data_IF_356429524322
#
_entry.id   IF_356429524322
#
_cell.length_a   1.000
_cell.length_b   1.000
_cell.length_c   1.000
_cell.angle_alpha   90.00
_cell.angle_beta   90.00
_cell.angle_gamma   90.00
#
_symmetry.space_group_name_H-M   'P 1'
#
loop_
_entity.id
_entity.type
_entity.pdbx_description
1 polymer ?
#
# COMPACT_ATOMS: atom_id res chain seq x y z
N UNK A 1 7.89 -8.07 0.58
CA UNK A 1 7.12 -7.03 1.07
C UNK A 1 6.88 -7.25 2.80
N UNK A 2 6.68 -8.41 3.14
CA UNK A 2 6.70 -8.81 4.72
C UNK A 2 8.20 -9.02 5.48
N UNK A 3 8.95 -9.32 4.46
CA UNK A 3 10.23 -10.03 4.85
C UNK A 3 11.48 -8.78 5.21
N UNK A 4 10.66 -7.53 4.36
CA UNK A 4 11.95 -6.41 4.44
C UNK A 4 12.31 -5.81 5.49
N UNK A 5 11.55 -5.73 6.88
CA UNK A 5 12.22 -5.65 8.04
C UNK A 5 13.09 -6.05 8.58
N UNK A 6 13.10 -7.90 8.04
CA UNK A 6 14.15 -8.28 8.78
C UNK A 6 15.50 -8.40 8.57
N UNK A 7 16.53 -8.52 9.52
CA UNK A 7 17.82 -8.49 9.48
C UNK A 7 18.49 -9.32 9.31
N UNK A 8 19.84 -9.59 8.18
CA UNK A 8 20.50 -10.44 7.97
C UNK A 8 20.65 -12.25 8.69
N UNK A 9 20.99 -11.94 9.92
CA UNK A 9 20.96 -13.04 11.26
C UNK A 9 19.78 -13.60 11.16
N UNK A 10 18.96 -12.86 11.30
CA UNK A 10 17.31 -13.60 10.83
C UNK A 10 17.23 -14.40 9.83
N UNK A 11 17.39 -13.59 8.59
CA UNK A 11 17.18 -14.43 7.32
C UNK A 11 17.48 -15.68 7.10
N UNK A 12 18.83 -15.89 7.43
CA UNK A 12 19.74 -16.74 7.65
C UNK A 12 19.09 -18.17 8.50
N UNK A 13 18.85 -17.75 9.73
CA UNK A 13 18.13 -18.89 10.56
C UNK A 13 16.29 -19.20 9.93
N UNK A 14 16.01 -18.57 9.04
CA UNK A 14 14.80 -18.41 8.37
C UNK A 14 14.61 -19.68 7.72
N UNK A 15 13.42 -20.78 8.44
CA UNK A 15 12.99 -22.07 7.54
C UNK A 15 11.75 -21.66 6.76
N UNK A 16 11.93 -21.41 5.38
CA UNK A 16 10.93 -21.66 4.19
C UNK A 16 10.54 -23.14 3.92
N UNK A 17 10.30 -23.92 4.55
CA UNK A 17 9.79 -25.39 3.74
C UNK A 17 8.64 -25.50 3.31
N UNK A 18 8.03 -24.63 2.75
CA UNK A 18 7.60 -24.37 1.14
C UNK A 18 7.99 -23.75 -0.11
N UNK A 19 9.37 -23.30 0.11
CA UNK A 19 9.97 -22.50 -0.75
C UNK A 19 10.12 -22.99 -2.12
N UNK A 20 10.41 -24.73 -2.42
CA UNK A 20 10.83 -25.08 -3.20
C UNK A 20 9.50 -26.09 -3.95
N UNK A 21 8.47 -25.80 -3.47
CA UNK A 21 7.02 -26.04 -3.96
C UNK A 21 6.28 -25.54 -4.44
N UNK A 22 5.66 -26.13 -5.55
CA UNK A 22 4.57 -25.12 -6.22
C UNK A 22 3.24 -25.25 -5.19
N UNK A 23 2.06 -24.52 -5.47
CA UNK A 23 0.86 -24.84 -4.84
C UNK A 23 0.15 -25.88 -4.75
N UNK A 24 0.08 -26.37 -6.10
CA UNK A 24 -0.58 -27.41 -6.82
C UNK A 24 0.60 -28.82 -6.14
N UNK A 25 1.57 -28.68 -5.73
CA UNK A 25 2.19 -30.07 -4.85
C UNK A 25 1.68 -29.95 -3.73
N UNK A 26 1.69 -28.64 -3.13
CA UNK A 26 1.34 -28.87 -1.66
C UNK A 26 -0.38 -29.03 -0.93
N UNK A 27 -1.12 -28.86 -2.32
CA UNK A 27 -2.34 -29.62 -2.29
C UNK A 27 -2.41 -31.05 -2.77
N UNK A 28 -1.74 -31.46 -3.10
CA UNK A 28 -1.47 -32.82 -3.44
C UNK A 28 -0.69 -33.82 -2.29
N UNK A 29 -0.02 -32.81 -1.59
CA UNK A 29 0.84 -33.21 -0.29
C UNK A 29 -0.33 -33.27 0.96
N UNK A 30 -1.10 -32.31 0.89
CA UNK A 30 -1.88 -32.42 2.00
C UNK A 30 -2.90 -33.22 1.69
N UNK A 31 -3.58 -33.71 0.91
CA UNK A 31 -4.99 -34.49 0.21
C UNK A 31 -4.07 -35.79 0.10
N UNK A 32 -2.92 -36.22 0.00
CA UNK A 32 -2.08 -37.46 0.45
C UNK A 32 -1.94 -37.50 1.99
N UNK A 33 -1.99 -36.44 2.45
CA UNK A 33 -2.28 -36.98 3.90
C UNK A 33 -3.53 -36.80 4.93
N UNK A 34 -4.69 -36.80 3.95
CA UNK A 34 -5.93 -36.55 4.46
C UNK A 34 -6.30 -35.43 4.81
N UNK A 35 -6.05 -34.48 4.81
CA UNK A 35 -6.53 -32.93 4.61
C UNK A 35 -7.29 -32.41 3.45
N UNK A 36 -8.40 -33.50 3.09
CA UNK A 36 -8.84 -32.86 1.82
C UNK A 36 -9.47 -31.59 2.31
N UNK A 37 -10.22 -30.99 3.56
CA UNK A 37 -10.73 -30.12 3.25
C UNK A 37 -9.74 -28.71 2.56
N UNK A 38 -8.57 -28.95 3.76
CA UNK A 38 -8.06 -27.57 3.23
C UNK A 38 -6.89 -27.91 1.62
N UNK A 39 -6.75 -29.28 1.40
CA UNK A 39 -6.49 -29.20 0.25
C UNK A 39 -7.19 -28.38 -1.26
N UNK A 40 -8.73 -28.46 -1.05
CA UNK A 40 -9.79 -27.67 -1.47
C UNK A 40 -10.13 -26.35 -1.51
N UNK A 41 -9.69 -25.83 -0.23
CA UNK A 41 -10.15 -24.53 -0.09
C UNK A 41 -9.59 -23.18 -0.74
N UNK A 42 -9.78 -22.61 -0.98
CA UNK A 42 -9.96 -21.45 -1.74
C UNK A 42 -9.03 -20.10 -0.95
N UNK A 43 -7.77 -19.59 -1.62
CA UNK A 43 -7.27 -18.80 -1.06
C UNK A 43 -7.63 -17.34 -0.80
N UNK A 44 -7.00 -16.97 0.19
CA UNK A 44 -7.61 -16.04 1.22
C UNK A 44 -6.81 -14.81 0.73
N UNK A 45 -7.93 -14.32 -0.43
CA UNK A 45 -7.02 -12.68 -0.71
C UNK A 45 -7.07 -12.06 -0.30
N UNK A 46 -7.82 -11.86 1.21
CA UNK A 46 -8.01 -10.47 2.03
C UNK A 46 -7.45 -10.61 3.31
N UNK A 47 -7.34 -9.81 4.16
CA UNK A 47 -6.97 -10.08 5.93
C UNK A 47 -7.78 -11.12 6.27
N UNK A 48 -7.57 -11.45 7.39
CA UNK A 48 -8.54 -12.64 8.29
C UNK A 48 -9.80 -11.94 9.16
N UNK A 49 -9.63 -10.98 9.45
CA UNK A 49 -10.33 -10.36 10.20
C UNK A 49 -11.62 -9.42 9.62
N UNK A 50 -11.00 -9.72 8.15
CA UNK A 50 -12.24 -8.74 6.84
C UNK A 50 -13.14 -9.98 6.19
N UNK A 51 -14.18 -10.27 6.45
CA UNK A 51 -15.00 -11.06 6.15
C UNK A 51 -15.84 -10.89 5.49
N UNK A 52 -15.93 -9.70 5.07
CA UNK A 52 -16.80 -8.74 4.45
C UNK A 52 -15.83 -7.23 3.53
N UNK A 53 -16.46 -7.04 2.65
CA UNK A 53 -16.18 -5.57 1.81
C UNK A 53 -14.91 -4.74 3.09
N UNK A 54 -14.18 -4.26 2.69
CA UNK A 54 -13.28 -3.73 3.49
C UNK A 54 -14.01 -2.01 3.95
N UNK A 55 -15.17 -1.50 3.48
CA UNK A 55 -15.46 0.23 3.47
C UNK A 55 -17.00 -0.41 4.44
N UNK A 56 -17.37 -1.76 4.65
CA UNK A 56 -18.36 -2.12 5.69
C UNK A 56 -17.82 -2.42 6.65
N UNK A 57 -16.93 -2.79 6.92
CA UNK A 57 -15.69 -3.20 8.04
C UNK A 57 -15.60 -1.86 8.54
N UNK A 58 -14.67 -1.30 7.79
CA UNK A 58 -14.58 0.42 8.41
C UNK A 58 -15.45 1.13 8.79
N UNK A 59 -16.40 1.02 7.84
CA UNK A 59 -17.69 1.73 9.04
C UNK A 59 -18.19 1.58 10.03
N UNK A 60 -18.26 0.01 9.93
CA UNK A 60 -18.73 -0.57 11.52
C UNK A 60 -17.59 -0.38 12.91
N UNK A 61 -16.06 -0.83 12.30
CA UNK A 61 -15.23 -0.16 13.44
C UNK A 61 -15.03 1.23 13.71
N UNK A 62 -15.09 2.14 13.03
CA UNK A 62 -14.94 3.21 12.57
C UNK A 62 -16.06 3.75 13.83
N UNK A 63 -17.64 3.40 13.85
CA UNK A 63 -18.60 3.91 14.48
C UNK A 63 -18.29 3.23 15.86
N UNK A 64 -17.62 2.12 15.82
CA UNK A 64 -18.01 1.83 17.17
C UNK A 64 -16.45 2.25 17.98
N UNK A 65 -15.25 2.73 17.36
CA UNK A 65 -14.57 3.36 18.47
C UNK A 65 -15.13 4.98 18.78
N UNK A 66 -15.73 5.22 17.45
CA UNK A 66 -16.08 6.78 17.94
C UNK A 66 -16.90 6.50 19.28
N UNK A 67 -17.22 5.82 19.78
CA UNK A 67 -18.14 5.72 21.26
C UNK A 67 -16.93 4.98 22.26
N UNK A 68 -16.31 4.42 21.93
CA UNK A 68 -14.75 4.31 23.04
C UNK A 68 -13.75 5.36 23.24
N UNK A 69 -13.73 6.42 23.81
CA UNK A 69 -12.20 6.82 23.81
C UNK A 69 -10.85 5.58 24.83
N UNK A 70 -9.97 4.92 23.71
CA UNK A 70 -9.53 4.25 23.75
C UNK A 70 -8.28 4.84 23.47
N UNK A 71 -7.38 5.14 24.26
CA UNK A 71 -6.05 6.37 24.03
C UNK A 71 -5.09 5.20 23.32
N UNK A 72 -5.19 5.25 22.01
CA UNK A 72 -4.21 4.88 21.22
C UNK A 72 -3.97 5.90 20.16
N UNK A 73 -3.54 6.64 20.63
CA UNK A 73 -3.06 7.79 19.61
C UNK A 73 -3.62 8.47 18.88
N UNK A 74 -3.32 10.42 18.88
CA UNK A 74 -4.60 11.29 17.95
C UNK A 74 -4.85 10.96 16.46
N UNK A 75 -4.40 9.65 16.05
CA UNK A 75 -4.33 9.51 14.22
C UNK A 75 -6.11 8.38 14.63
N UNK A 76 -6.70 8.23 15.31
CA UNK A 76 -7.82 7.46 14.63
C UNK A 76 -8.94 8.26 15.24
N UNK A 77 -9.21 9.50 15.34
CA UNK A 77 -10.36 10.34 15.91
C UNK A 77 -10.99 10.55 14.41
N UNK A 78 -10.10 10.17 13.12
CA UNK A 78 -11.20 10.36 12.04
C UNK A 78 -12.91 9.92 12.24
N UNK A 79 -13.62 10.73 12.39
CA UNK A 79 -14.78 10.26 12.19
C UNK A 79 -15.18 9.74 10.51
N UNK A 80 -15.60 9.07 10.46
CA UNK A 80 -15.94 8.61 9.49
C UNK A 80 -17.70 9.43 8.91
N UNK A 81 -17.08 10.54 8.18
CA UNK A 81 -18.14 11.70 8.04
C UNK A 81 -18.20 12.46 6.71
N UNK A 82 -19.29 12.97 6.03
CA UNK A 82 -19.24 12.97 4.66
C UNK A 82 -18.08 14.41 4.48
N UNK A 83 -17.08 13.97 3.86
CA UNK A 83 -16.32 14.75 3.05
C UNK A 83 -16.24 15.42 2.09
N UNK A 84 -15.46 16.37 1.34
CA UNK A 84 -15.75 16.78 0.28
C UNK A 84 -14.20 16.32 -0.98
N UNK A 85 -14.73 15.80 -2.17
CA UNK A 85 -13.61 16.04 -3.31
C UNK A 85 -13.59 17.45 -3.93
N UNK A 86 -12.54 17.42 -3.92
CA UNK A 86 -11.75 18.76 -4.16
C UNK A 86 -10.42 18.74 -5.53
N UNK A 87 -10.22 19.62 -6.57
CA UNK A 87 -9.10 19.90 -7.24
C UNK A 87 -7.86 20.63 -6.52
N UNK A 88 -7.11 20.74 -7.38
CA UNK A 88 -5.89 21.20 -7.22
C UNK A 88 -5.97 22.56 -6.42
N UNK A 89 -7.14 23.57 -6.83
CA UNK A 89 -7.19 24.39 -6.53
C UNK A 89 -7.79 24.64 -5.13
N UNK A 90 -8.49 23.72 -5.03
CA UNK A 90 -9.77 23.20 -3.33
C UNK A 90 -10.75 23.47 -3.94
N UNK A 91 -11.00 23.93 -5.18
CA UNK A 91 -12.77 24.03 -5.74
C UNK A 91 -13.71 22.78 -5.91
N UNK A 92 -14.64 22.65 -4.96
CA UNK A 92 -15.44 21.81 -5.10
C UNK A 92 -15.96 21.25 -5.82
N UNK A 93 -15.70 19.35 -5.97
CA UNK A 93 -16.05 18.68 -7.36
C UNK A 93 -17.57 17.55 -6.56
N UNK A 94 -17.57 17.41 -5.53
CA UNK A 94 -18.13 16.22 -5.09
C UNK A 94 -18.47 15.93 -3.66
N UNK A 95 -19.49 14.79 -3.19
CA UNK A 95 -19.11 14.96 -1.72
C UNK A 95 -18.67 13.25 -1.58
N UNK A 96 -18.04 12.82 -0.35
CA UNK A 96 -17.59 11.78 -0.34
C UNK A 96 -17.95 11.20 1.43
N UNK A 97 -17.79 9.83 1.40
CA UNK A 97 -18.27 9.26 2.70
C UNK A 97 -17.07 9.04 3.59
N UNK A 98 -15.97 10.25 3.25
CA UNK A 98 -15.18 10.07 4.27
C UNK A 98 -13.55 9.59 3.91
N UNK A 99 -12.46 10.47 4.38
CA UNK A 99 -10.93 10.47 3.93
C UNK A 99 -11.04 8.89 4.12
N UNK A 100 -11.25 7.94 4.70
CA UNK A 100 -10.25 7.42 4.98
C UNK A 100 -11.12 5.67 3.86
N UNK A 101 -11.57 5.78 3.15
CA UNK A 101 -11.91 4.99 2.33
C UNK A 101 -11.10 5.16 0.79
N UNK A 102 -10.69 6.25 0.62
CA UNK A 102 -9.43 6.31 -0.41
C UNK A 102 -8.17 6.37 -0.59
N UNK A 103 -7.25 5.79 -0.96
CA UNK A 103 -5.96 5.90 -1.66
C UNK A 103 -5.50 6.96 -2.19
N UNK A 104 -4.12 7.60 -2.26
CA UNK A 104 -3.43 7.99 -3.63
C UNK A 104 -3.21 6.94 -4.48
N UNK A 105 -3.73 7.61 -6.19
CA UNK A 105 -3.54 7.16 -6.68
C UNK A 105 -4.97 6.09 -7.39
N UNK A 106 -5.42 6.10 -6.67
CA UNK A 106 -7.23 5.28 -6.76
C UNK A 106 -7.97 6.31 -7.96
N UNK A 107 -8.24 5.54 -8.85
CA UNK A 107 -9.00 5.92 -9.79
C UNK A 107 -10.61 5.35 -9.88
N UNK A 108 -10.66 4.02 -9.50
CA UNK A 108 -12.15 3.28 -9.22
C UNK A 108 -12.78 3.35 -7.98
N UNK A 109 -13.96 3.13 -7.76
CA UNK A 109 -14.68 3.27 -6.85
C UNK A 109 -14.44 4.64 -5.82
N UNK A 110 -14.70 5.89 -7.04
CA UNK A 110 -14.81 7.28 -5.89
C UNK A 110 -16.49 7.64 -6.05
N UNK A 111 -17.33 6.90 -6.91
CA UNK A 111 -18.79 7.29 -6.97
C UNK A 111 -18.88 8.55 -7.27
N UNK A 112 -17.93 9.16 -8.03
CA UNK A 112 -18.74 10.26 -8.83
C UNK A 112 -18.12 10.05 -10.74
N UNK A 113 -19.06 10.77 -11.50
CA UNK A 113 -18.90 10.49 -12.76
C UNK A 113 -18.38 12.06 -13.43
N UNK A 114 -17.05 12.21 -13.46
CA UNK A 114 -17.21 13.02 -14.27
C UNK A 114 -16.33 12.50 -16.24
N UNK A 115 -16.59 13.62 -16.78
CA UNK A 115 -15.96 13.64 -18.36
C UNK A 115 -14.57 13.35 -19.19
N UNK A 116 -14.11 12.81 -17.84
CA UNK A 116 -12.34 13.24 -17.24
C UNK A 116 -12.13 11.89 -16.53
N UNK A 117 -11.01 10.88 -16.99
CA UNK A 117 -10.28 10.45 -15.72
C UNK A 117 -9.75 11.29 -15.02
N UNK A 118 -9.92 10.53 -13.43
CA UNK A 118 -9.35 11.47 -12.46
C UNK A 118 -9.11 10.53 -11.19
N UNK A 119 -8.15 10.55 -10.70
CA UNK A 119 -7.14 10.21 -9.96
C UNK A 119 -7.05 10.78 -8.24
N UNK A 120 -6.96 10.19 -7.25
CA UNK A 120 -6.46 10.57 -5.57
C UNK A 120 -5.30 10.92 -6.02
N UNK A 121 -5.18 12.68 -5.83
CA UNK A 121 -3.22 13.25 -5.56
C UNK A 121 -3.22 13.37 -4.10
N UNK A 122 -4.24 13.42 -3.44
CA UNK A 122 -3.83 14.03 -1.67
C UNK A 122 -5.00 13.62 -1.51
N UNK A 123 -4.85 13.55 0.12
CA UNK A 123 -5.89 13.19 1.17
C UNK A 123 -5.47 14.32 2.46
N UNK A 124 -6.15 15.34 2.43
CA UNK A 124 -5.90 15.97 3.62
C UNK A 124 -7.06 15.74 5.05
N UNK A 125 -6.62 14.78 5.72
CA UNK A 125 -7.28 14.47 6.98
C UNK A 125 -8.10 15.75 7.84
N UNK A 126 -7.52 16.74 8.04
CA UNK A 126 -7.83 17.65 8.81
C UNK A 126 -9.22 18.40 8.62
N UNK A 127 -8.89 18.54 6.84
CA UNK A 127 -10.31 18.88 6.56
C UNK A 127 -11.27 18.20 5.79
N UNK A 128 -11.02 16.52 6.31
CA UNK A 128 -11.94 15.83 5.66
C UNK A 128 -12.39 15.71 3.72
N UNK A 129 -11.04 16.27 3.39
CA UNK A 129 -10.62 16.61 1.59
C UNK A 129 -10.02 15.47 1.00
N UNK A 130 -10.11 15.22 0.02
CA UNK A 130 -9.70 13.93 -1.01
C UNK A 130 -8.84 15.39 -2.31
N UNK A 131 -8.24 15.38 -2.82
CA UNK A 131 -7.90 16.16 -3.36
C UNK A 131 -7.88 15.10 -5.23
N UNK A 132 -8.29 15.83 -6.14
CA UNK A 132 -8.50 15.00 -7.21
C UNK A 132 -7.88 15.48 -8.40
N UNK A 133 -6.97 14.51 -9.43
CA UNK A 133 -6.54 15.68 -10.22
C UNK A 133 -6.49 14.08 -11.60
N UNK A 134 -5.20 15.11 -12.46
CA UNK A 134 -4.94 14.14 -13.58
C UNK A 134 -4.32 12.64 -13.75
N UNK A 135 -3.85 11.85 -13.96
CA UNK A 135 -2.89 11.50 -14.27
C UNK A 135 -1.36 11.69 -14.08
N UNK A 136 -1.15 12.69 -14.95
CA UNK A 136 0.24 13.54 -15.02
C UNK A 136 0.50 14.32 -13.68
N UNK A 137 -0.22 14.58 -12.74
CA UNK A 137 -0.06 15.42 -11.79
C UNK A 137 0.24 14.79 -10.45
N UNK A 138 0.39 12.97 -10.79
CA UNK A 138 0.84 11.96 -9.62
C UNK A 138 1.86 11.27 -10.11
N UNK A 139 3.16 11.83 -11.14
CA UNK A 139 3.92 11.24 -11.43
C UNK A 139 5.20 12.04 -10.57
N UNK A 140 6.19 11.29 -10.50
CA UNK A 140 7.09 11.42 -9.32
C UNK A 140 8.37 10.70 -10.22
N UNK A 141 9.39 11.41 -9.75
CA UNK A 141 10.60 11.24 -10.64
C UNK A 141 12.06 10.95 -9.27
N UNK A 142 11.13 10.72 -8.01
CA UNK A 142 12.32 11.05 -7.37
C UNK A 142 11.12 10.47 -5.80
N UNK A 143 12.09 9.65 -5.12
CA UNK A 143 11.34 9.17 -3.86
C UNK A 143 12.76 9.36 -2.64
N UNK A 144 12.57 10.12 -1.16
CA UNK A 144 13.06 10.08 -0.20
C UNK A 144 12.52 8.64 0.72
N UNK A 145 13.41 7.74 1.27
CA UNK A 145 13.07 6.75 2.20
C UNK A 145 13.46 7.27 3.11
N UNK A 146 12.99 7.17 4.15
CA UNK A 146 13.68 6.69 5.57
C UNK A 146 12.84 5.28 6.37
N UNK A 147 13.88 5.16 7.36
CA UNK A 147 13.99 3.87 8.26
C UNK A 147 14.31 2.51 6.96
N UNK A 148 14.98 2.36 5.69
CA UNK A 148 15.57 1.71 4.99
C UNK A 148 16.00 0.41 5.80
N UNK A 149 16.13 -0.65 5.38
CA UNK A 149 16.87 -2.12 5.41
C UNK A 149 17.53 -2.12 4.24
N UNK A 150 18.62 -2.42 3.91
CA UNK A 150 19.96 -2.53 3.17
C UNK A 150 20.49 -4.06 3.49
N UNK A 151 20.55 -5.05 2.34
CA UNK A 151 21.06 -5.84 2.95
C UNK A 151 22.33 -5.84 2.07
N UNK A 152 22.39 -5.55 1.17
CA UNK A 152 24.39 -4.85 1.06
C UNK A 152 24.50 -3.63 0.11
N UNK A 153 24.86 -2.63 1.18
CA UNK A 153 24.91 -1.31 1.16
C UNK A 153 26.09 -1.24 -0.63
N UNK A 154 27.19 -2.08 -0.42
CA UNK A 154 27.99 -1.57 -1.17
C UNK A 154 27.36 -2.00 -2.70
N UNK A 155 26.62 -2.65 -2.70
CA UNK A 155 26.16 -3.52 -3.93
C UNK A 155 25.10 -2.10 -4.59
N UNK A 156 24.55 -2.04 -3.55
CA UNK A 156 23.53 -0.72 -3.63
C UNK A 156 23.81 0.75 -4.13
N UNK A 157 24.81 1.45 -3.45
CA UNK A 157 25.05 3.01 -3.17
C UNK A 157 26.08 2.37 -4.80
N UNK A 158 26.67 1.64 -4.73
CA UNK A 158 27.86 2.20 -6.29
C UNK A 158 27.48 1.68 -7.54
N UNK A 159 26.18 0.95 -7.81
CA UNK A 159 25.72 0.74 -8.86
C UNK A 159 25.14 1.52 -9.65
N UNK A 160 25.60 1.92 -11.28
CA UNK A 160 24.99 2.79 -12.03
C UNK A 160 23.53 2.75 -12.19
N UNK A 161 22.99 1.65 -12.60
CA UNK A 161 21.85 1.31 -12.91
C UNK A 161 21.09 0.37 -11.37
N UNK A 162 19.66 0.85 -10.61
CA UNK A 162 19.14 0.19 -9.74
C UNK A 162 17.59 0.01 -10.36
N UNK A 163 17.84 -1.25 -9.88
CA UNK A 163 15.97 -1.33 -10.39
C UNK A 163 15.22 -1.31 -9.21
N UNK A 164 14.04 -0.37 -9.44
CA UNK A 164 13.33 -0.29 -8.19
C UNK A 164 11.51 -0.78 -8.45
N UNK A 165 11.26 -1.73 -7.31
CA UNK A 165 10.13 -2.11 -7.29
C UNK A 165 8.94 -1.53 -6.59
N UNK A 166 7.99 -0.52 -7.02
CA UNK A 166 7.65 0.30 -5.94
C UNK A 166 6.01 -0.17 -5.87
N UNK A 167 5.58 -1.03 -6.42
CA UNK A 167 4.39 -1.70 -6.82
C UNK A 167 4.28 -3.63 -6.76
N UNK A 168 3.56 -4.13 -6.58
CA UNK A 168 3.10 -5.38 -6.76
C UNK A 168 3.13 -5.96 -8.38
N UNK A 169 2.71 -4.82 -9.43
CA UNK A 169 2.66 -4.92 -10.87
C UNK A 169 4.61 -5.19 -11.07
N UNK A 170 4.78 -5.97 -12.39
CA UNK A 170 6.08 -6.63 -12.88
C UNK A 170 6.13 -5.00 -13.61
N UNK A 171 6.75 -3.80 -13.30
CA UNK A 171 7.31 -2.84 -13.40
C UNK A 171 9.01 -2.51 -13.11
N UNK A 172 9.85 -2.52 -14.10
CA UNK A 172 10.65 -2.83 -14.01
C UNK A 172 11.55 -0.98 -13.82
N UNK A 173 11.45 -0.33 -12.63
CA UNK A 173 11.66 0.81 -12.99
C UNK A 173 13.81 1.64 -12.68
N UNK A 174 14.03 1.96 -13.85
CA UNK A 174 15.68 2.17 -13.75
C UNK A 174 15.67 3.62 -12.74
N UNK A 175 17.18 3.57 -11.62
CA UNK A 175 17.09 4.14 -10.95
C UNK A 175 18.73 4.58 -10.17
N UNK A 176 19.19 5.38 -9.74
CA UNK A 176 20.07 5.77 -9.22
C UNK A 176 19.84 5.64 -8.04
N UNK A 177 20.59 5.25 -6.68
CA UNK A 177 20.19 5.56 -5.30
C UNK A 177 21.77 5.87 -4.41
N UNK A 178 21.16 7.42 -3.96
CA UNK A 178 22.07 7.52 -2.68
C UNK A 178 21.44 8.24 -1.25
N UNK A 179 22.48 8.43 -0.63
CA UNK A 179 22.64 8.60 0.81
C UNK A 179 22.12 10.25 1.00
N UNK A 180 21.52 10.52 1.84
CA UNK A 180 21.39 12.54 1.94
C UNK A 180 22.03 12.47 3.00
N UNK A 181 22.52 13.46 3.24
CA UNK A 181 23.37 13.52 4.79
C UNK A 181 22.24 13.59 5.96
N UNK A 182 21.25 13.52 6.29
CA UNK A 182 20.00 13.11 7.09
C UNK A 182 20.11 11.52 7.03
N UNK A 183 20.67 11.10 6.43
CA UNK A 183 20.63 9.32 6.49
C UNK A 183 18.93 8.87 6.04
N UNK A 184 18.50 9.57 4.80
CA UNK A 184 17.76 9.05 4.09
C UNK A 184 18.20 8.70 2.82
N UNK A 185 17.92 7.34 2.19
CA UNK A 185 17.98 7.31 1.22
C UNK A 185 16.64 7.36 -0.33
N UNK A 186 17.69 8.43 -1.15
CA UNK A 186 17.54 9.23 -2.31
C UNK A 186 17.44 8.41 -3.41
N UNK A 187 16.45 7.90 -3.95
CA UNK A 187 16.21 7.38 -5.63
C UNK A 187 15.60 7.99 -6.53
N UNK A 188 16.18 8.39 -7.43
CA UNK A 188 16.18 9.20 -8.41
C UNK A 188 15.66 8.15 -9.65
N UNK A 189 14.39 8.53 -10.22
CA UNK A 189 13.93 7.58 -11.42
C UNK A 189 14.58 7.86 -12.54
N UNK A 190 14.80 7.29 -13.23
CA UNK A 190 15.20 7.56 -14.70
C UNK A 190 13.88 8.09 -15.80
N UNK A 191 12.81 7.23 -15.37
CA UNK A 191 11.36 7.75 -16.03
C UNK A 191 10.52 8.82 -14.97
N UNK A 192 9.68 9.23 -15.29
CA UNK A 192 8.58 9.42 -13.82
C UNK A 192 7.68 8.01 -14.10
N UNK A 193 6.86 8.45 -12.43
CA UNK A 193 6.34 7.03 -12.27
C UNK A 193 5.33 7.34 -11.77
N UNK A 194 3.92 7.36 -12.19
CA UNK A 194 2.72 7.14 -11.64
C UNK A 194 2.26 6.08 -10.56
#
# INVERSE_FOLDING_TARGET
FFLWGLKQDILQRMLLPMGDITKVEARAFAAGRGFQKVAVKRDSLGVCFCPMDYRSFLKKWLVSFGQHQVSFGQFWSAQVSRGRFVDEKGDFIAWHEGYPFYTIGQRRGLGIHLNRPVFVKEIRPEKNEVVLSSLQALEKTEMLLKDWNIVSRERLLGHPDVIVKIRYRKQENHCTVTITPDNLLHVQLHEPLT
#
